data_IF_425145468307
#
_entry.id   IF_425145468307
#
_cell.length_a   1.000
_cell.length_b   1.000
_cell.length_c   1.000
_cell.angle_alpha   90.00
_cell.angle_beta   90.00
_cell.angle_gamma   90.00
#
_symmetry.space_group_name_H-M   'P 1'
#
loop_
_entity.id
_entity.type
_entity.pdbx_description
1 polymer ?
#
# COMPACT_ATOMS: atom_id res chain seq x y z
N UNK A 1 33.80 28.15 -61.01
CA UNK A 1 33.66 28.19 -59.84
C UNK A 1 32.16 28.31 -58.95
N UNK A 2 31.62 26.62 -59.25
CA UNK A 2 30.16 26.24 -58.62
C UNK A 2 29.92 25.75 -57.47
N UNK A 3 29.44 26.86 -56.69
CA UNK A 3 29.26 26.97 -55.34
C UNK A 3 27.95 25.86 -55.00
N UNK A 4 27.98 24.87 -54.31
CA UNK A 4 27.03 24.24 -53.99
C UNK A 4 25.89 24.55 -53.29
N UNK A 5 24.56 24.67 -53.50
CA UNK A 5 23.42 25.21 -53.02
C UNK A 5 23.29 24.49 -51.43
N UNK A 6 23.12 24.90 -50.16
CA UNK A 6 23.54 24.38 -49.11
C UNK A 6 21.90 24.36 -48.28
N UNK A 7 21.10 24.75 -49.07
CA UNK A 7 19.18 24.93 -48.52
C UNK A 7 18.52 23.97 -48.18
N UNK A 8 19.37 22.67 -48.96
CA UNK A 8 18.48 21.03 -48.72
C UNK A 8 18.72 20.11 -47.18
N UNK A 9 20.15 21.41 -46.61
CA UNK A 9 20.89 21.12 -45.05
C UNK A 9 19.76 21.10 -44.40
N UNK A 10 18.96 21.97 -43.90
CA UNK A 10 18.29 22.78 -42.82
C UNK A 10 17.18 21.74 -42.84
N UNK A 11 16.29 21.08 -43.66
CA UNK A 11 14.91 20.58 -43.47
C UNK A 11 15.49 19.22 -42.56
N UNK A 12 16.70 18.73 -43.02
CA UNK A 12 17.18 17.32 -42.24
C UNK A 12 17.19 17.50 -41.16
N UNK A 13 17.90 18.08 -40.98
CA UNK A 13 18.75 19.05 -39.30
C UNK A 13 17.22 18.59 -38.20
N UNK A 14 16.27 19.52 -38.59
CA UNK A 14 14.74 19.77 -38.11
C UNK A 14 14.26 18.03 -37.91
N UNK A 15 14.38 17.37 -38.58
CA UNK A 15 13.49 15.77 -38.71
C UNK A 15 14.61 15.25 -37.56
N UNK A 16 15.63 15.29 -37.67
CA UNK A 16 16.59 14.57 -36.49
C UNK A 16 16.69 15.05 -35.01
N UNK A 17 16.15 16.68 -35.58
CA UNK A 17 16.26 17.35 -33.92
C UNK A 17 15.11 16.52 -33.12
N UNK A 18 13.82 16.63 -33.97
CA UNK A 18 12.37 16.24 -33.48
C UNK A 18 12.80 14.68 -33.17
N UNK A 19 13.74 13.62 -33.97
CA UNK A 19 13.58 12.67 -33.51
C UNK A 19 14.30 12.13 -32.80
N UNK A 20 15.45 12.89 -32.21
CA UNK A 20 16.17 13.07 -30.61
C UNK A 20 15.11 13.58 -30.02
N UNK A 21 14.53 14.11 -29.44
CA UNK A 21 13.35 15.09 -28.86
C UNK A 21 12.50 14.47 -28.55
N UNK A 22 12.04 13.34 -29.52
CA UNK A 22 10.71 12.33 -29.42
C UNK A 22 11.49 11.29 -28.16
N UNK A 23 12.66 10.82 -29.03
CA UNK A 23 13.45 9.79 -27.50
C UNK A 23 13.39 10.41 -26.23
N UNK A 24 14.18 11.13 -26.15
CA UNK A 24 14.05 12.16 -24.97
C UNK A 24 13.17 12.48 -24.34
N UNK A 25 11.82 12.66 -24.67
CA UNK A 25 10.74 12.71 -24.11
C UNK A 25 9.75 11.65 -23.80
N UNK A 26 10.01 10.48 -24.53
CA UNK A 26 9.35 8.65 -24.58
C UNK A 26 10.26 8.13 -22.42
N UNK A 27 11.82 8.79 -23.05
CA UNK A 27 12.80 8.18 -21.77
C UNK A 27 11.99 8.90 -20.80
N UNK A 28 11.97 9.95 -20.49
CA UNK A 28 11.67 11.22 -19.87
C UNK A 28 10.35 10.35 -18.64
N UNK A 29 9.02 10.37 -19.77
CA UNK A 29 8.06 9.95 -19.45
C UNK A 29 7.83 8.84 -18.26
N UNK A 30 8.97 7.42 -18.95
CA UNK A 30 8.82 6.30 -19.19
C UNK A 30 9.58 6.72 -17.02
N UNK A 31 10.48 7.04 -16.72
CA UNK A 31 10.96 7.41 -15.34
C UNK A 31 9.69 8.35 -14.94
N UNK A 32 9.25 9.02 -15.52
CA UNK A 32 8.12 9.62 -14.30
C UNK A 32 7.06 9.08 -13.98
N UNK A 33 6.65 7.39 -14.95
CA UNK A 33 6.05 6.90 -14.91
C UNK A 33 5.93 5.23 -13.85
N UNK A 34 7.46 5.55 -13.88
CA UNK A 34 7.98 4.58 -12.67
C UNK A 34 8.32 5.49 -11.08
N UNK A 35 8.47 6.14 -11.07
CA UNK A 35 8.57 7.05 -10.00
C UNK A 35 7.06 7.34 -8.93
N UNK A 36 5.86 7.43 -10.14
CA UNK A 36 4.78 7.68 -9.49
C UNK A 36 4.06 6.64 -8.80
N UNK A 37 4.76 5.47 -9.41
CA UNK A 37 4.28 3.98 -8.75
C UNK A 37 5.26 3.75 -7.93
N UNK A 38 6.28 3.88 -7.34
CA UNK A 38 7.33 3.88 -6.22
C UNK A 38 6.77 4.97 -5.21
N UNK A 39 6.57 6.42 -5.31
CA UNK A 39 5.71 6.68 -4.25
C UNK A 39 4.42 6.43 -3.82
N UNK A 40 3.55 5.73 -4.16
CA UNK A 40 2.36 4.92 -4.23
C UNK A 40 2.67 4.09 -3.06
N UNK A 41 3.69 3.26 -3.47
CA UNK A 41 4.24 1.77 -2.70
C UNK A 41 4.98 2.50 -1.13
N UNK A 42 6.17 3.37 -1.70
CA UNK A 42 6.26 4.10 -0.32
C UNK A 42 5.32 4.66 0.82
N UNK A 43 4.34 5.33 0.21
CA UNK A 43 3.33 5.78 1.35
C UNK A 43 2.80 4.75 1.93
N UNK A 44 2.15 3.50 0.96
CA UNK A 44 1.16 2.19 1.15
C UNK A 44 2.16 1.61 2.00
N UNK A 45 3.79 1.13 2.11
CA UNK A 45 4.76 0.85 3.10
C UNK A 45 4.47 1.40 4.47
N UNK A 46 4.22 2.72 4.27
CA UNK A 46 3.96 3.45 5.80
C UNK A 46 2.59 3.07 6.28
N UNK A 47 1.82 3.04 5.45
CA UNK A 47 0.94 3.18 5.93
C UNK A 47 0.53 1.48 6.48
N UNK A 48 1.40 0.58 5.92
CA UNK A 48 1.33 -0.98 6.02
C UNK A 48 1.60 -1.07 7.34
N UNK A 49 2.51 -0.38 8.33
CA UNK A 49 2.83 -0.37 9.45
C UNK A 49 1.94 -0.11 10.17
N UNK A 50 0.88 0.62 10.00
CA UNK A 50 0.19 1.78 10.93
C UNK A 50 -0.97 0.47 10.91
N UNK A 51 -1.64 0.11 9.71
CA UNK A 51 -2.67 -0.93 9.94
C UNK A 51 -2.07 -2.44 10.43
N UNK A 52 -1.34 -2.85 10.47
CA UNK A 52 -0.27 -3.76 11.27
C UNK A 52 -0.41 -3.23 12.75
N UNK A 53 -0.07 -2.25 13.25
CA UNK A 53 -0.37 -2.37 14.29
C UNK A 53 -1.69 -2.20 15.27
N UNK A 54 -2.78 -1.99 14.32
CA UNK A 54 -3.69 -1.42 14.57
C UNK A 54 -4.89 -3.02 14.49
N UNK A 55 -3.79 -3.60 14.09
CA UNK A 55 -4.75 -5.15 14.11
C UNK A 55 -4.05 -5.87 15.01
N UNK A 56 -2.56 -5.61 15.14
CA UNK A 56 -2.48 -5.92 16.50
C UNK A 56 -2.87 -5.60 18.22
N UNK A 57 -3.16 -4.60 18.28
CA UNK A 57 -3.72 -4.11 19.14
C UNK A 57 -5.36 -4.95 19.01
N UNK A 58 -5.36 -4.76 17.84
CA UNK A 58 -7.25 -6.17 18.04
C UNK A 58 -7.48 -7.05 18.59
N UNK A 59 -6.58 -7.90 18.35
CA UNK A 59 -5.55 -8.95 19.02
C UNK A 59 -5.61 -9.30 20.45
N UNK A 60 -4.85 -8.37 20.81
CA UNK A 60 -4.47 -7.69 21.98
C UNK A 60 -5.95 -7.80 23.27
N UNK A 61 -6.38 -6.79 22.44
CA UNK A 61 -7.33 -6.03 23.19
C UNK A 61 -8.74 -7.86 23.26
N UNK A 62 -9.06 -8.76 22.22
CA UNK A 62 -9.56 -10.08 22.56
C UNK A 62 -8.84 -10.28 23.36
N UNK A 63 -7.99 -10.75 22.97
CA UNK A 63 -6.96 -11.74 24.54
C UNK A 63 -7.23 -11.46 25.72
N UNK A 64 -6.68 -10.12 26.06
CA UNK A 64 -7.34 -9.36 27.07
C UNK A 64 -8.40 -9.62 27.88
N UNK A 65 -9.78 -9.87 26.81
CA UNK A 65 -10.89 -10.22 27.10
C UNK A 65 -10.83 -11.62 27.87
N UNK A 66 -10.48 -12.58 26.75
CA UNK A 66 -10.74 -14.00 27.16
C UNK A 66 -9.61 -14.62 28.57
N UNK A 67 -8.31 -13.69 28.68
CA UNK A 67 -7.81 -13.78 30.13
C UNK A 67 -8.80 -13.30 31.30
N UNK A 68 -9.26 -11.61 30.79
CA UNK A 68 -10.23 -11.70 31.97
C UNK A 68 -11.70 -12.41 32.67
N UNK A 69 -11.90 -13.20 31.30
CA UNK A 69 -12.93 -13.82 31.86
C UNK A 69 -12.88 -15.14 30.65
N UNK A 70 -12.49 -15.86 31.05
CA UNK A 70 -12.51 -16.96 30.56
C UNK A 70 -13.71 -17.44 29.84
N UNK A 71 -13.77 -17.57 28.42
CA UNK A 71 -14.89 -17.68 27.79
C UNK A 71 -15.84 -16.55 27.33
N UNK A 72 -15.31 -15.23 27.85
CA UNK A 72 -15.73 -14.18 27.22
C UNK A 72 -15.87 -13.58 26.20
N UNK A 73 -15.64 -14.65 25.12
CA UNK A 73 -15.29 -14.31 23.76
C UNK A 73 -16.06 -15.34 23.40
N UNK A 74 -17.12 -14.91 22.53
CA UNK A 74 -18.15 -16.50 21.49
C UNK A 74 -17.63 -16.19 20.00
N UNK A 75 -17.78 -17.47 19.31
CA UNK A 75 -17.27 -17.07 18.08
C UNK A 75 -18.56 -16.32 17.14
N UNK A 76 -17.95 -15.73 16.43
CA UNK A 76 -18.37 -14.30 15.84
C UNK A 76 -17.76 -13.07 15.58
N UNK A 77 -17.85 -12.24 14.35
CA UNK A 77 -17.65 -10.96 14.32
C UNK A 77 -17.81 -10.10 15.88
N UNK A 78 -16.91 -9.16 16.36
CA UNK A 78 -16.81 -7.87 16.61
C UNK A 78 -16.09 -6.88 16.29
N UNK A 79 -17.51 -5.95 16.89
CA UNK A 79 -17.36 -4.42 16.18
C UNK A 79 -15.78 -4.14 17.08
N UNK A 80 -14.53 -3.87 16.39
CA UNK A 80 -13.36 -3.26 16.87
C UNK A 80 -13.50 -1.83 17.22
N UNK A 81 -12.26 -1.31 17.26
CA UNK A 81 -12.45 0.38 17.59
C UNK A 81 -11.62 0.88 16.44
N UNK A 82 -12.31 2.44 16.47
CA UNK A 82 -10.98 3.56 15.94
C UNK A 82 -10.09 4.17 17.06
N UNK A 83 -8.88 4.10 16.69
CA UNK A 83 -7.79 4.52 17.32
C UNK A 83 -7.58 6.09 17.05
N UNK A 84 -6.84 7.06 17.52
CA UNK A 84 -6.81 8.09 17.82
C UNK A 84 -6.44 8.89 16.92
N UNK A 85 -5.53 8.29 15.54
CA UNK A 85 -4.50 8.00 14.83
C UNK A 85 -5.77 8.30 13.84
N UNK A 86 -6.77 7.63 13.59
CA UNK A 86 -7.86 7.44 12.35
C UNK A 86 -7.53 6.32 11.74
N UNK A 87 -6.43 5.24 12.50
CA UNK A 87 -6.50 3.75 12.28
C UNK A 87 -7.33 3.23 13.04
N UNK A 88 -8.34 2.11 12.58
CA UNK A 88 -8.91 1.00 13.14
C UNK A 88 -8.81 -0.13 12.60
N UNK A 89 -9.29 -0.98 13.85
CA UNK A 89 -9.18 -2.51 13.82
C UNK A 89 -10.94 -2.93 13.84
N UNK A 90 -11.03 -4.17 13.43
CA UNK A 90 -12.16 -5.28 13.65
C UNK A 90 -11.53 -6.70 13.83
N UNK A 91 -12.40 -7.19 14.53
CA UNK A 91 -12.07 -8.73 14.55
C UNK A 91 -12.84 -10.19 14.87
N UNK A 92 -12.43 -10.98 14.32
CA UNK A 92 -13.24 -12.40 14.41
C UNK A 92 -12.59 -12.95 15.62
N UNK A 93 -13.73 -14.13 16.13
CA UNK A 93 -13.21 -15.02 16.91
C UNK A 93 -13.80 -16.20 16.05
N UNK A 94 -13.09 -17.44 16.20
CA UNK A 94 -13.37 -18.85 15.58
C UNK A 94 -12.84 -19.64 16.53
N UNK A 95 -13.66 -21.01 16.49
CA UNK A 95 -13.08 -21.87 17.45
C UNK A 95 -13.47 -21.31 18.82
N UNK A 96 -13.01 -22.64 19.58
CA UNK A 96 -13.18 -22.95 21.33
C UNK A 96 -11.37 -23.74 21.93
N UNK A 97 -11.36 -22.62 22.77
CA UNK A 97 -10.12 -22.90 23.57
C UNK A 97 -10.21 -24.43 23.98
N UNK A 98 -9.10 -25.16 23.69
CA UNK A 98 -7.63 -24.51 23.42
C UNK A 98 -7.34 -24.34 21.85
N UNK A 99 -8.33 -24.54 20.93
CA UNK A 99 -8.10 -24.21 19.50
C UNK A 99 -8.63 -23.03 19.26
N UNK A 100 -8.39 -21.95 19.98
CA UNK A 100 -9.21 -20.29 19.61
C UNK A 100 -8.44 -19.58 18.43
N UNK A 101 -9.23 -19.35 18.03
CA UNK A 101 -8.71 -18.51 16.63
C UNK A 101 -9.29 -16.95 16.87
N UNK A 102 -7.94 -15.97 17.10
CA UNK A 102 -8.50 -14.78 16.77
C UNK A 102 -8.04 -13.96 15.72
N UNK A 103 -8.63 -13.64 14.36
CA UNK A 103 -8.31 -12.61 13.50
C UNK A 103 -8.77 -11.24 13.71
N UNK A 104 -7.87 -10.49 13.64
CA UNK A 104 -7.95 -9.02 13.60
C UNK A 104 -7.58 -8.01 12.04
N UNK A 105 -8.39 -7.17 12.03
CA UNK A 105 -7.93 -6.62 10.45
C UNK A 105 -7.78 -5.47 11.02
N UNK A 106 -6.81 -4.75 11.04
CA UNK A 106 -6.36 -2.94 10.70
C UNK A 106 -6.68 -2.63 9.39
N UNK A 107 -7.10 -1.32 9.85
CA UNK A 107 -7.37 -0.95 8.53
C UNK A 107 -6.55 0.72 8.81
N UNK A 108 -5.75 1.84 7.79
CA UNK A 108 -5.06 2.60 7.83
C UNK A 108 -4.90 3.45 6.11
N UNK A 109 -6.00 4.62 5.93
CA UNK A 109 -5.97 5.14 4.82
C UNK A 109 -6.58 4.28 4.03
N UNK A 110 -5.80 3.47 2.72
CA UNK A 110 -6.47 2.48 1.61
C UNK A 110 -6.01 1.44 2.19
N UNK A 111 -5.41 1.07 3.50
CA UNK A 111 -3.98 -0.02 3.24
C UNK A 111 -5.04 -0.81 4.75
N UNK A 112 -5.29 -2.50 4.69
CA UNK A 112 -5.67 -3.37 5.60
C UNK A 112 -4.24 -4.41 5.59
N UNK A 113 -3.98 -4.38 6.79
CA UNK A 113 -3.38 -5.81 7.27
C UNK A 113 -4.06 -6.31 8.35
N UNK A 114 -4.30 -8.09 8.34
CA UNK A 114 -4.74 -9.06 9.27
C UNK A 114 -3.72 -9.52 9.95
N UNK A 115 -3.88 -9.84 11.34
CA UNK A 115 -3.10 -10.54 11.70
C UNK A 115 -3.88 -11.86 12.40
N UNK A 116 -3.51 -13.10 12.77
CA UNK A 116 -4.51 -13.92 13.40
C UNK A 116 -3.05 -14.52 14.53
N UNK A 117 -3.96 -14.85 16.05
CA UNK A 117 -3.41 -15.27 17.69
C UNK A 117 -4.21 -17.09 17.36
N UNK A 118 -3.58 -18.16 17.79
CA UNK A 118 -4.02 -19.23 17.60
C UNK A 118 -3.72 -19.09 19.26
N UNK A 119 -4.40 -19.83 20.04
CA UNK A 119 -4.36 -20.31 21.61
C UNK A 119 -5.43 -21.54 21.72
#
# INVERSE_FOLDING_TARGET
MHKPNSENQSGVILILSLFVLSIALVISLSFAAVFLKELKLSRAIVQSTVAFYAADAGVEYALSIDRKTPGGLTEGAYPGASLTNTASYQYTVSGTSPGRVIKSIGSFGTVQRSLEARY
#
